data_IF_866799272462
#
_entry.id   IF_866799272462
#
_cell.length_a   1.000
_cell.length_b   1.000
_cell.length_c   1.000
_cell.angle_alpha   90.00
_cell.angle_beta   90.00
_cell.angle_gamma   90.00
#
_symmetry.space_group_name_H-M   'P 1'
#
loop_
_entity.id
_entity.type
_entity.pdbx_description
1 polymer ?
#
# COMPACT_ATOMS: atom_id res chain seq x y z
N UNK A 1 -14.18 -6.05 -27.19
CA UNK A 1 -14.35 -6.87 -26.17
C UNK A 1 -13.47 -6.86 -25.00
N UNK A 2 -13.58 -6.29 -24.08
CA UNK A 2 -12.46 -5.93 -22.98
C UNK A 2 -12.23 -6.99 -21.60
N UNK A 3 -11.29 -8.03 -22.07
CA UNK A 3 -11.19 -9.13 -21.56
C UNK A 3 -10.37 -8.70 -20.05
N UNK A 4 -10.60 -8.54 -19.12
CA UNK A 4 -9.99 -8.35 -17.45
C UNK A 4 -9.58 -9.74 -17.34
N UNK A 5 -8.55 -9.04 -17.12
CA UNK A 5 -6.88 -10.21 -16.62
C UNK A 5 -7.86 -10.72 -15.30
N UNK A 6 -7.36 -12.09 -15.06
CA UNK A 6 -7.73 -12.95 -14.22
C UNK A 6 -7.17 -11.98 -12.64
N UNK A 7 -8.19 -11.91 -11.48
CA UNK A 7 -7.57 -11.23 -10.38
C UNK A 7 -6.73 -12.01 -10.14
N UNK A 8 -5.09 -11.26 -9.47
CA UNK A 8 -4.36 -11.74 -8.82
C UNK A 8 -4.18 -12.89 -7.43
N UNK A 9 -5.66 -12.72 -6.83
CA UNK A 9 -5.52 -13.30 -6.12
C UNK A 9 -5.15 -12.82 -4.39
N UNK A 10 -4.25 -11.62 -4.68
CA UNK A 10 -3.68 -10.23 -3.81
C UNK A 10 -5.02 -9.64 -3.35
N UNK A 11 -5.58 -10.24 -2.20
CA UNK A 11 -6.50 -9.59 -0.89
C UNK A 11 -5.74 -8.49 -0.73
N UNK A 12 -6.20 -7.15 -0.07
CA UNK A 12 -5.29 -5.87 0.40
C UNK A 12 -6.30 -6.14 2.11
N UNK A 13 -5.60 -5.81 2.65
CA UNK A 13 -6.19 -5.88 3.84
C UNK A 13 -6.61 -4.37 4.62
N UNK A 14 -7.42 -4.51 5.48
CA UNK A 14 -7.47 -2.92 6.12
C UNK A 14 -5.81 -2.40 6.61
N UNK A 15 -5.48 -3.03 7.57
CA UNK A 15 -4.07 -2.53 7.82
C UNK A 15 -3.05 -2.18 6.31
N UNK A 16 -3.32 -2.79 5.38
CA UNK A 16 -2.26 -2.53 4.44
C UNK A 16 -2.89 -1.27 3.90
N UNK A 17 -4.25 -1.26 3.50
CA UNK A 17 -5.23 0.04 3.02
C UNK A 17 -4.50 1.76 4.34
N UNK A 18 -4.30 1.16 5.23
CA UNK A 18 -4.71 2.13 6.21
C UNK A 18 -2.76 2.74 5.83
N UNK A 19 -1.84 1.42 5.81
CA UNK A 19 -0.40 2.30 5.63
C UNK A 19 -0.29 2.85 4.57
N UNK A 20 -1.02 2.26 3.20
CA UNK A 20 -0.99 2.85 1.97
C UNK A 20 -1.66 4.49 2.03
N UNK A 21 -2.75 4.60 2.77
CA UNK A 21 -3.43 5.59 3.05
C UNK A 21 -2.23 6.62 4.12
N UNK A 22 -1.19 6.30 4.85
CA UNK A 22 -0.49 7.11 5.57
C UNK A 22 0.62 7.43 4.16
N UNK A 23 0.55 6.54 3.64
CA UNK A 23 2.00 7.00 2.78
C UNK A 23 1.87 7.60 1.85
N UNK A 24 0.37 7.25 1.20
CA UNK A 24 -0.66 8.54 0.87
C UNK A 24 0.33 10.21 1.13
N UNK A 25 -0.76 10.40 2.27
CA UNK A 25 -0.54 11.38 2.87
C UNK A 25 1.23 12.34 3.51
N UNK A 26 1.85 11.08 3.67
CA UNK A 26 3.35 11.59 3.85
C UNK A 26 3.88 12.40 2.27
N UNK A 27 2.97 12.07 1.22
CA UNK A 27 3.82 12.98 -0.43
C UNK A 27 4.68 11.62 -0.84
N UNK A 28 4.02 10.33 -0.85
CA UNK A 28 5.22 8.69 -1.13
C UNK A 28 4.71 8.81 -2.56
N UNK A 29 5.42 8.22 -3.57
CA UNK A 29 5.30 8.41 -4.95
C UNK A 29 4.29 7.28 -4.91
N UNK A 30 3.15 7.30 -5.91
CA UNK A 30 2.36 6.19 -5.91
C UNK A 30 3.11 4.96 -6.39
N UNK A 31 3.77 4.85 -7.43
CA UNK A 31 4.65 3.76 -7.85
C UNK A 31 5.45 2.80 -7.41
N UNK A 32 6.27 3.91 -6.09
CA UNK A 32 6.90 3.28 -5.22
C UNK A 32 6.19 2.04 -4.23
N UNK A 33 4.82 3.14 -4.06
CA UNK A 33 3.95 2.61 -3.14
C UNK A 33 3.41 1.25 -3.45
N UNK A 34 3.19 0.91 -5.16
CA UNK A 34 2.27 0.44 -5.22
C UNK A 34 3.57 -0.98 -5.60
N UNK A 35 5.25 -0.57 -5.91
CA UNK A 35 6.13 -2.05 -6.32
C UNK A 35 6.20 -2.08 -4.50
N UNK A 36 6.24 -1.71 -3.41
CA UNK A 36 6.07 -1.71 -2.12
C UNK A 36 5.03 -2.81 -1.79
N UNK A 37 4.02 -2.66 -2.16
CA UNK A 37 2.93 -3.97 -1.98
C UNK A 37 2.86 -4.46 -2.70
N UNK A 38 3.21 -4.73 -3.92
CA UNK A 38 3.41 -5.67 -5.13
C UNK A 38 1.95 -5.31 -5.79
N UNK A 39 1.18 -4.23 -5.50
CA UNK A 39 -0.28 -3.48 -6.24
C UNK A 39 0.43 -3.48 -7.31
N UNK A 40 -0.94 -3.60 -8.49
CA UNK A 40 -1.07 -2.73 -9.38
C UNK A 40 -1.46 -1.19 -8.96
N UNK A 41 -0.82 -0.32 -9.85
CA UNK A 41 -0.84 1.30 -9.60
C UNK A 41 -2.51 2.30 -9.61
N UNK A 42 -3.18 1.17 -10.44
CA UNK A 42 -4.89 1.84 -10.36
C UNK A 42 -5.08 1.38 -8.37
N UNK A 43 -4.78 0.45 -7.81
CA UNK A 43 -5.10 0.08 -6.47
C UNK A 43 -4.71 1.34 -5.45
N UNK A 44 -3.59 1.59 -5.91
CA UNK A 44 -3.81 2.67 -4.87
C UNK A 44 -4.07 4.52 -5.19
N UNK A 45 -4.59 4.48 -6.75
CA UNK A 45 -5.97 5.13 -6.94
C UNK A 45 -7.26 5.02 -5.97
N UNK A 46 -7.64 3.61 -6.25
CA UNK A 46 -8.69 3.38 -5.66
C UNK A 46 -8.64 4.17 -4.51
N UNK A 47 -7.71 3.78 -3.54
CA UNK A 47 -7.39 3.81 -2.09
C UNK A 47 -7.42 5.26 -1.70
N UNK A 48 -6.77 5.88 -2.57
CA UNK A 48 -6.28 7.53 -3.12
C UNK A 48 -8.08 8.27 -3.11
N UNK A 49 -8.40 8.04 -3.64
CA UNK A 49 -9.72 8.69 -3.77
C UNK A 49 -11.12 7.98 -3.42
N UNK A 50 -10.68 7.30 -2.15
CA UNK A 50 -11.62 6.85 -1.14
C UNK A 50 -12.99 5.63 -1.83
N UNK A 51 -12.80 5.26 -3.24
CA UNK A 51 -13.46 4.06 -3.33
C UNK A 51 -13.46 2.58 -3.06
N UNK A 52 -12.58 2.54 -2.43
CA UNK A 52 -12.03 1.43 -2.04
C UNK A 52 -11.62 1.90 -0.08
N UNK A 53 -12.02 1.06 0.87
CA UNK A 53 -11.80 1.74 2.06
C UNK A 53 -11.94 3.13 2.37
N UNK A 54 -13.26 3.27 2.61
CA UNK A 54 -13.35 5.12 2.64
C UNK A 54 -12.97 5.38 4.21
N UNK A 55 -13.58 4.84 4.99
CA UNK A 55 -13.93 5.11 6.35
C UNK A 55 -12.76 4.65 7.39
N UNK A 56 -11.59 4.13 6.18
CA UNK A 56 -10.50 3.28 6.99
C UNK A 56 -9.65 4.96 7.38
N UNK A 57 -9.07 5.14 8.56
CA UNK A 57 -7.83 6.08 9.18
C UNK A 57 -6.60 5.40 8.67
N UNK A 58 -5.87 6.39 8.18
CA UNK A 58 -4.38 6.71 7.58
C UNK A 58 -3.42 5.58 8.96
N UNK A 59 -2.82 5.41 8.43
CA UNK A 59 -1.74 4.96 9.70
C UNK A 59 -0.60 6.21 10.31
N UNK A 60 -0.30 6.39 11.54
CA UNK A 60 0.50 7.28 11.61
C UNK A 60 2.36 7.21 11.54
N UNK A 61 2.75 8.43 11.46
CA UNK A 61 4.16 8.25 10.60
C UNK A 61 5.28 7.23 11.20
N UNK A 62 4.54 6.73 12.82
CA UNK A 62 5.45 6.08 12.97
C UNK A 62 5.25 4.60 13.24
N UNK A 63 4.25 4.22 12.34
CA UNK A 63 3.55 2.73 11.85
C UNK A 63 4.46 2.67 10.25
N UNK A 64 5.04 3.82 9.49
CA UNK A 64 4.86 3.84 8.22
C UNK A 64 6.15 3.21 8.19
N UNK A 65 6.55 2.65 7.20
CA UNK A 65 8.19 2.13 6.45
C UNK A 65 8.77 3.82 6.63
N UNK A 66 10.14 3.33 6.86
CA UNK A 66 11.07 5.05 6.24
C UNK A 66 10.55 5.59 5.17
N UNK A 67 10.48 6.62 5.08
CA UNK A 67 10.58 7.22 3.51
C UNK A 67 11.81 7.03 2.33
N UNK A 68 10.51 6.37 1.13
CA UNK A 68 11.21 5.78 -0.23
C UNK A 68 12.53 6.42 -0.46
N UNK A 69 13.35 5.43 -1.53
CA UNK A 69 12.65 4.36 -2.10
C UNK A 69 12.55 3.36 -1.51
N UNK A 70 11.13 2.71 -2.04
CA UNK A 70 11.03 1.56 -1.25
C UNK A 70 11.62 0.19 -1.97
N UNK A 71 12.95 -0.24 -1.54
CA UNK A 71 13.85 -0.90 -2.66
C UNK A 71 13.53 -2.48 -2.52
N UNK A 72 13.10 -3.33 -1.09
CA UNK A 72 12.45 -4.06 -0.27
C UNK A 72 10.96 -3.88 0.02
N UNK A 73 10.33 -5.21 -0.17
CA UNK A 73 9.05 -5.58 -0.41
C UNK A 73 8.52 -4.94 0.78
N UNK A 74 7.26 -5.30 1.06
CA UNK A 74 6.61 -5.28 2.31
C UNK A 74 6.85 -6.55 3.23
N UNK A 75 6.75 -7.66 2.94
CA UNK A 75 6.99 -8.87 3.27
C UNK A 75 8.12 -8.35 4.17
N UNK A 76 9.63 -8.48 3.44
CA UNK A 76 10.71 -7.82 4.15
C UNK A 76 11.18 -7.37 5.77
N UNK A 77 9.97 -5.88 4.67
CA UNK A 77 9.55 -4.59 5.71
C UNK A 77 9.10 -5.32 7.43
N UNK A 78 8.02 -5.98 7.10
CA UNK A 78 7.64 -6.55 8.01
C UNK A 78 8.29 -7.48 9.00
N UNK A 79 8.99 -8.59 8.45
CA UNK A 79 9.70 -9.45 9.05
C UNK A 79 10.69 -8.79 10.00
N UNK A 80 11.59 -7.65 9.73
CA UNK A 80 12.72 -7.08 10.52
C UNK A 80 11.94 -6.46 11.96
N UNK A 81 10.71 -5.93 11.61
CA UNK A 81 9.65 -5.07 12.90
C UNK A 81 9.60 -6.63 14.19
N UNK A 82 9.07 -7.51 13.31
CA UNK A 82 9.00 -8.53 14.69
C UNK A 82 10.45 -8.89 14.97
N UNK A 83 11.63 -8.91 14.73
CA UNK A 83 13.27 -8.80 15.57
C UNK A 83 13.52 -8.20 16.13
N UNK A 84 13.03 -6.91 16.16
CA UNK A 84 13.57 -5.64 17.04
C UNK A 84 12.23 -5.55 18.10
#
# INVERSE_FOLDING_TARGET
MKTRARPSGLSISESDASLIKGMINRGDRHHDIAAFFGLNQGRIAEIKDGSRFPDLIAASLDELPPKGPYLTPKASWMENRLVS
#
